data_IF_561841338424
#
_entry.id   IF_561841338424
#
_cell.length_a   1.000
_cell.length_b   1.000
_cell.length_c   1.000
_cell.angle_alpha   90.00
_cell.angle_beta   90.00
_cell.angle_gamma   90.00
#
_symmetry.space_group_name_H-M   'P 1'
#
loop_
_entity.id
_entity.type
_entity.pdbx_description
1 polymer ?
#
# COMPACT_ATOMS: atom_id res chain seq x y z
N UNK A 1 -10.90 7.24 26.77
CA UNK A 1 -11.50 6.98 26.09
C UNK A 1 -10.94 5.49 25.03
N UNK A 2 -11.41 4.38 25.44
CA UNK A 2 -10.40 3.40 24.80
C UNK A 2 -10.94 3.23 23.58
N UNK A 3 -10.48 2.08 22.49
CA UNK A 3 -11.12 1.97 21.40
C UNK A 3 -12.20 1.63 21.17
N UNK A 4 -12.63 0.58 22.44
CA UNK A 4 -13.60 -0.36 22.53
C UNK A 4 -14.40 0.79 23.03
N UNK A 5 -15.06 1.44 23.79
CA UNK A 5 -15.85 2.75 24.16
C UNK A 5 -15.99 3.70 22.83
N UNK A 6 -14.92 3.48 22.03
CA UNK A 6 -15.19 5.03 20.46
C UNK A 6 -15.98 4.19 20.06
N UNK A 7 -15.97 2.57 19.68
CA UNK A 7 -16.43 1.86 19.02
C UNK A 7 -18.35 1.95 19.10
N UNK A 8 -18.22 1.77 19.81
CA UNK A 8 -19.84 2.18 20.32
C UNK A 8 -20.22 3.48 20.26
N UNK A 9 -19.88 4.41 20.31
CA UNK A 9 -20.10 5.53 20.46
C UNK A 9 -20.07 6.19 19.25
N UNK A 10 -18.90 5.88 18.32
CA UNK A 10 -19.55 6.47 16.78
C UNK A 10 -20.31 5.88 16.38
N UNK A 11 -21.01 4.83 16.11
CA UNK A 11 -21.94 3.76 15.62
C UNK A 11 -23.58 4.57 16.31
N UNK A 12 -23.33 5.99 17.07
CA UNK A 12 -24.59 6.35 17.19
C UNK A 12 -24.05 7.72 17.32
N UNK A 13 -22.80 8.37 16.53
CA UNK A 13 -22.58 9.55 16.41
C UNK A 13 -23.28 10.37 14.47
N UNK A 14 -23.91 11.64 15.80
CA UNK A 14 -24.80 12.27 14.47
C UNK A 14 -24.28 12.64 13.03
N UNK A 15 -22.86 13.36 13.10
CA UNK A 15 -22.06 13.68 12.47
C UNK A 15 -20.76 13.28 11.91
N UNK A 16 -20.55 12.13 11.29
CA UNK A 16 -19.22 11.51 10.65
C UNK A 16 -18.14 12.27 9.95
N UNK A 17 -19.17 13.22 9.00
CA UNK A 17 -17.82 14.15 8.43
C UNK A 17 -16.57 14.75 9.46
N UNK A 18 -17.34 15.49 10.67
CA UNK A 18 -16.73 16.10 11.37
C UNK A 18 -16.11 14.70 12.24
N UNK A 19 -16.06 14.00 12.62
CA UNK A 19 -15.44 13.28 13.21
C UNK A 19 -13.93 12.38 12.43
N UNK A 20 -14.38 12.21 11.24
CA UNK A 20 -13.37 11.73 10.26
C UNK A 20 -11.93 12.91 10.19
N UNK A 21 -12.67 14.10 10.12
CA UNK A 21 -11.64 15.63 10.06
C UNK A 21 -10.90 15.59 11.34
N UNK A 22 -11.68 15.03 12.42
CA UNK A 22 -10.72 15.16 13.46
C UNK A 22 -9.65 14.18 13.56
N UNK A 23 -9.85 12.78 13.41
CA UNK A 23 -9.20 12.24 13.61
C UNK A 23 -7.90 12.17 12.15
N UNK A 24 -8.50 13.05 10.91
CA UNK A 24 -7.12 12.87 10.66
C UNK A 24 -6.67 14.31 10.73
N UNK A 25 -6.66 14.85 11.93
CA UNK A 25 -5.81 15.69 12.91
C UNK A 25 -5.12 15.15 13.78
N UNK A 26 -5.20 13.81 13.94
CA UNK A 26 -4.69 13.45 15.41
C UNK A 26 -2.86 12.92 15.12
N UNK A 27 -2.27 13.49 15.76
CA UNK A 27 -0.73 13.21 15.19
C UNK A 27 -0.32 11.09 15.62
N UNK A 28 0.73 11.14 14.55
CA UNK A 28 1.28 9.94 14.67
C UNK A 28 1.80 9.62 16.34
N UNK A 29 1.10 8.64 16.85
CA UNK A 29 2.01 8.57 17.94
C UNK A 29 3.38 8.12 17.79
N UNK A 30 4.33 8.03 19.25
CA UNK A 30 5.32 7.09 18.97
C UNK A 30 5.74 5.81 19.45
N UNK A 31 4.76 5.45 20.57
CA UNK A 31 4.27 4.12 20.86
C UNK A 31 2.57 3.66 20.79
N UNK A 32 2.56 2.19 20.72
CA UNK A 32 1.43 2.24 21.02
C UNK A 32 1.09 0.97 21.79
N UNK A 33 0.40 1.18 22.58
CA UNK A 33 0.78 -0.54 23.64
C UNK A 33 1.81 -0.82 23.47
N UNK A 34 2.79 0.03 24.27
CA UNK A 34 4.24 -0.42 24.63
C UNK A 34 5.41 -0.49 23.17
N UNK A 35 4.58 -0.68 22.15
CA UNK A 35 4.89 -0.96 21.13
C UNK A 35 5.69 0.24 20.48
N UNK A 36 6.80 0.45 20.22
CA UNK A 36 7.47 1.89 19.27
C UNK A 36 7.32 1.88 17.54
N UNK A 37 6.38 2.70 17.99
CA UNK A 37 5.80 3.23 15.69
C UNK A 37 6.72 3.23 15.04
N UNK A 38 6.63 2.35 14.07
CA UNK A 38 7.81 2.39 13.22
C UNK A 38 8.04 3.66 12.49
N UNK A 39 9.24 3.51 12.03
CA UNK A 39 9.58 5.33 11.21
C UNK A 39 8.86 5.22 9.65
N UNK A 40 9.19 4.50 9.19
CA UNK A 40 8.34 4.32 7.95
C UNK A 40 7.51 2.74 7.74
N UNK A 41 7.24 2.20 6.78
CA UNK A 41 6.45 1.30 6.55
C UNK A 41 7.63 0.41 5.47
N UNK A 42 8.90 0.59 4.98
CA UNK A 42 9.66 0.14 4.40
C UNK A 42 9.74 -1.34 3.96
N UNK A 43 10.05 -1.58 5.75
CA UNK A 43 10.51 -2.73 6.15
C UNK A 43 9.19 -3.91 6.15
N UNK A 44 8.04 -3.07 5.50
CA UNK A 44 6.68 -4.47 5.18
C UNK A 44 6.65 -5.34 4.08
N UNK A 45 6.98 -6.48 4.11
CA UNK A 45 6.37 -7.59 3.72
C UNK A 45 5.38 -6.89 2.42
N UNK A 46 5.28 -7.54 0.96
CA UNK A 46 4.21 -7.54 -0.35
C UNK A 46 2.23 -7.61 0.20
N UNK A 47 2.61 -9.02 0.86
CA UNK A 47 1.64 -9.24 1.56
C UNK A 47 1.07 -8.21 2.73
N UNK A 48 2.24 -8.28 3.47
CA UNK A 48 1.50 -6.71 4.63
C UNK A 48 1.08 -6.12 4.05
N UNK A 49 1.74 -5.27 2.89
CA UNK A 49 0.86 -3.84 2.20
C UNK A 49 -0.55 -4.60 1.19
N UNK A 50 -0.69 -5.40 0.80
CA UNK A 50 -1.74 -5.85 -0.13
C UNK A 50 -2.96 -6.23 1.37
N UNK A 51 -2.57 -6.48 2.55
CA UNK A 51 -3.69 -6.51 3.40
C UNK A 51 -3.68 -5.39 3.84
N UNK A 52 -2.98 -4.40 3.93
CA UNK A 52 -3.15 -2.74 4.60
C UNK A 52 -4.25 -2.02 2.89
N UNK A 53 -3.93 -1.93 2.21
CA UNK A 53 -4.61 -2.00 0.83
C UNK A 53 -6.23 -2.52 0.43
N UNK A 54 -6.09 -3.38 1.73
CA UNK A 54 -7.55 -4.74 0.71
C UNK A 54 -8.27 -3.78 1.91
N UNK A 55 -7.98 -2.80 2.99
CA UNK A 55 -9.25 -2.49 3.58
C UNK A 55 -10.51 -1.56 3.47
N UNK A 56 -11.69 -1.95 3.43
CA UNK A 56 -12.93 -1.41 2.71
C UNK A 56 -13.93 -0.60 3.91
N UNK A 57 -13.48 -1.66 5.29
CA UNK A 57 -14.83 -0.72 5.68
C UNK A 57 -13.81 -0.04 7.29
N UNK A 58 -15.04 0.64 8.40
CA UNK A 58 -14.37 1.56 9.24
C UNK A 58 -13.55 0.91 10.50
N UNK A 59 -13.94 -0.24 10.78
CA UNK A 59 -13.20 -1.46 11.92
C UNK A 59 -11.87 -1.50 11.28
N UNK A 60 -12.15 -2.22 10.23
CA UNK A 60 -10.53 -2.88 10.19
C UNK A 60 -9.63 -1.52 9.49
N UNK A 61 -10.06 -0.33 9.57
CA UNK A 61 -9.37 0.78 9.50
C UNK A 61 -8.51 0.93 10.62
N UNK A 62 -8.93 0.56 11.92
CA UNK A 62 -8.64 0.55 12.82
C UNK A 62 -7.48 -0.98 13.30
N UNK A 63 -8.24 -1.97 12.91
CA UNK A 63 -7.68 -3.22 13.79
C UNK A 63 -6.69 -3.76 13.01
N UNK A 64 -6.94 -3.96 11.48
CA UNK A 64 -5.83 -4.24 10.77
C UNK A 64 -4.69 -3.82 10.42
N UNK A 65 -4.31 -2.43 10.46
CA UNK A 65 -2.99 -1.61 10.78
C UNK A 65 -2.20 -2.03 12.11
N UNK A 66 -2.74 -2.33 13.25
CA UNK A 66 -2.40 -2.00 14.43
C UNK A 66 -1.84 -3.83 14.92
N UNK A 67 -2.55 -4.71 14.00
CA UNK A 67 -1.85 -6.25 13.56
C UNK A 67 -1.23 -6.73 12.80
N UNK A 68 -0.96 -5.91 11.40
CA UNK A 68 -0.37 -6.04 10.27
C UNK A 68 1.09 -5.42 10.65
N UNK A 69 1.56 -3.94 11.47
CA UNK A 69 2.41 -3.38 11.20
C UNK A 69 2.90 -3.56 12.96
N UNK A 70 2.35 -3.84 14.21
CA UNK A 70 2.68 -3.57 15.33
C UNK A 70 2.41 -4.96 16.00
N UNK A 71 2.01 -6.16 14.86
CA UNK A 71 1.43 -7.47 16.01
C UNK A 71 0.64 -7.74 16.63
N UNK A 72 -0.23 -6.31 17.04
CA UNK A 72 -1.03 -6.27 18.27
C UNK A 72 -2.34 -7.22 17.99
N UNK A 73 -2.58 -8.15 18.73
CA UNK A 73 -4.00 -8.40 19.03
C UNK A 73 -5.15 -8.04 19.10
N UNK A 74 -6.24 -8.45 18.87
CA UNK A 74 -7.83 -7.81 18.83
C UNK A 74 -7.85 -6.96 19.95
N UNK A 75 -7.98 -8.09 21.57
CA UNK A 75 -8.20 -8.03 22.51
C UNK A 75 -7.26 -6.73 23.31
N UNK A 76 -6.03 -6.70 22.75
CA UNK A 76 -4.76 -5.58 23.13
C UNK A 76 -5.04 -4.02 22.49
N UNK A 77 -5.56 -3.98 21.21
CA UNK A 77 -6.20 -2.43 20.85
C UNK A 77 -7.53 -2.40 21.34
N UNK A 78 -8.15 -3.35 21.65
CA UNK A 78 -9.64 -2.81 21.94
C UNK A 78 -9.29 -1.96 23.55
N UNK A 79 -8.34 -2.41 24.34
CA UNK A 79 -8.01 -1.76 25.70
C UNK A 79 -7.31 -0.46 25.73
N UNK A 80 -6.64 -0.34 24.52
CA UNK A 80 -5.37 1.29 24.14
C UNK A 80 -6.44 2.17 23.81
N UNK A 81 -6.21 3.65 24.33
CA UNK A 81 -6.79 4.81 23.88
C UNK A 81 -6.78 4.93 22.42
N UNK A 82 -7.86 5.28 22.02
CA UNK A 82 -8.68 5.54 20.95
C UNK A 82 -7.79 6.64 19.88
N UNK A 83 -7.35 7.81 20.87
CA UNK A 83 -6.24 8.49 20.22
C UNK A 83 -5.50 8.38 19.23
N UNK A 84 -4.69 7.33 20.52
CA UNK A 84 -3.13 6.74 19.49
C UNK A 84 -3.42 5.79 18.80
N UNK A 85 -4.44 5.29 18.79
CA UNK A 85 -4.79 4.11 17.23
C UNK A 85 -4.76 4.40 16.37
N UNK A 86 -6.18 5.61 16.47
CA UNK A 86 -6.68 6.34 15.09
C UNK A 86 -5.65 7.48 14.53
N UNK A 87 -4.65 7.76 15.68
CA UNK A 87 -3.74 8.82 15.08
C UNK A 87 -3.01 8.08 14.25
N UNK A 88 -2.13 6.56 14.42
CA UNK A 88 -1.67 5.48 13.86
C UNK A 88 -2.09 5.35 12.78
N UNK A 89 -3.54 4.88 12.97
CA UNK A 89 -4.45 4.18 11.99
C UNK A 89 -4.32 5.35 10.65
N UNK A 90 -4.30 6.47 10.65
CA UNK A 90 -4.30 7.17 9.83
C UNK A 90 -2.86 7.87 9.42
N UNK A 91 -1.65 7.94 10.12
CA UNK A 91 -0.49 7.92 9.17
C UNK A 91 0.02 6.36 8.49
N UNK A 92 -0.40 5.30 9.04
CA UNK A 92 -0.62 4.13 8.01
C UNK A 92 -1.25 4.17 6.94
N UNK A 93 -3.01 5.00 6.61
CA UNK A 93 -2.80 5.07 5.91
C UNK A 93 -2.45 5.95 4.92
N UNK A 94 -1.75 7.40 5.35
CA UNK A 94 -1.03 8.37 4.27
C UNK A 94 0.27 7.31 4.18
N UNK A 95 0.97 6.85 4.43
CA UNK A 95 2.22 5.79 4.13
C UNK A 95 1.86 4.99 3.21
N UNK A 96 0.53 4.04 3.40
CA UNK A 96 0.28 3.27 2.23
C UNK A 96 0.17 4.07 1.08
N UNK A 97 -0.43 5.30 0.79
CA UNK A 97 -0.84 5.89 -0.12
C UNK A 97 0.38 6.71 -1.05
N UNK A 98 1.53 7.08 -0.08
CA UNK A 98 2.59 7.61 -0.63
C UNK A 98 3.35 6.11 -1.36
N UNK A 99 3.26 4.83 -0.72
CA UNK A 99 3.97 3.96 -1.31
C UNK A 99 2.87 3.44 -2.39
N UNK A 100 1.76 3.59 -2.50
CA UNK A 100 0.94 3.37 -4.00
C UNK A 100 1.28 4.35 -5.00
N UNK A 101 1.56 5.56 -4.94
CA UNK A 101 1.96 6.60 -5.32
C UNK A 101 3.56 6.24 -5.81
N UNK A 102 4.21 5.81 -5.25
CA UNK A 102 5.59 5.27 -5.76
C UNK A 102 5.72 4.00 -6.66
N UNK A 103 4.80 2.68 -6.44
CA UNK A 103 4.51 2.25 -7.68
C UNK A 103 3.81 2.42 -9.10
N UNK A 104 2.91 3.62 -8.58
CA UNK A 104 2.62 4.02 -9.93
C UNK A 104 3.26 4.91 -10.50
N UNK A 105 4.71 5.20 -10.53
CA UNK A 105 5.78 6.03 -11.13
C UNK A 105 6.66 4.79 -12.03
N UNK A 106 6.27 3.32 -11.49
CA UNK A 106 6.89 2.60 -12.43
C UNK A 106 5.62 2.05 -14.02
N UNK A 107 5.06 3.06 -13.86
CA UNK A 107 4.05 2.57 -15.18
C UNK A 107 4.32 3.21 -16.41
N UNK A 108 4.93 2.36 -17.26
CA UNK A 108 5.38 3.01 -18.59
C UNK A 108 4.02 3.21 -19.67
N UNK A 109 4.16 4.35 -20.09
CA UNK A 109 3.14 4.96 -21.13
C UNK A 109 2.68 4.60 -21.90
N UNK A 110 1.47 3.55 -22.36
CA UNK A 110 1.52 2.84 -23.12
C UNK A 110 1.32 3.61 -24.70
N UNK A 111 2.21 2.54 -25.57
CA UNK A 111 2.31 3.23 -27.06
C UNK A 111 0.85 3.10 -27.40
N UNK A 112 0.80 3.70 -28.83
CA UNK A 112 -0.83 4.06 -29.91
C UNK A 112 -0.93 2.63 -29.85
N UNK A 113 -0.34 1.85 -30.86
CA UNK A 113 -0.37 0.75 -30.87
C UNK A 113 -0.36 -0.54 -29.36
N UNK A 114 0.04 -0.37 -28.68
CA UNK A 114 -0.38 -0.78 -27.00
C UNK A 114 -1.57 -0.68 -26.87
N UNK A 115 -2.26 0.54 -26.93
CA UNK A 115 -3.67 0.95 -26.57
C UNK A 115 -4.58 0.23 -27.80
N UNK A 116 -4.09 0.54 -29.13
CA UNK A 116 -4.79 -0.38 -30.15
C UNK A 116 -5.42 -2.16 -29.91
N UNK A 117 -4.41 -2.45 -29.08
CA UNK A 117 -4.81 -3.64 -28.87
C UNK A 117 -5.10 -4.11 -27.31
N UNK A 118 -5.56 -3.18 -26.64
CA UNK A 118 -5.86 -2.61 -25.31
C UNK A 118 -5.53 -2.87 -24.27
N UNK A 119 -4.29 -2.56 -24.12
CA UNK A 119 -3.39 -2.89 -22.90
C UNK A 119 -4.40 -1.92 -21.87
N UNK A 120 -5.24 -0.85 -22.21
CA UNK A 120 -5.25 -0.21 -21.00
C UNK A 120 -6.83 -1.00 -20.65
N UNK A 121 -7.42 -2.22 -21.03
CA UNK A 121 -8.12 -3.24 -20.82
C UNK A 121 -7.72 -4.25 -19.73
N UNK A 122 -6.40 -4.30 -19.43
CA UNK A 122 -5.55 -5.03 -18.73
C UNK A 122 -5.39 -4.38 -17.15
N UNK A 123 -6.30 -4.68 -16.15
CA UNK A 123 -6.17 -4.41 -15.06
C UNK A 123 -6.49 -5.58 -14.02
N UNK A 124 -4.85 -5.35 -13.36
CA UNK A 124 -5.02 -6.42 -12.41
C UNK A 124 -4.73 -6.06 -10.84
N UNK A 125 -4.75 -5.39 -10.99
CA UNK A 125 -4.30 -4.46 -9.36
C UNK A 125 -3.30 -4.65 -8.82
N UNK A 126 -3.12 -4.76 -7.33
CA UNK A 126 -2.17 -5.55 -7.12
C UNK A 126 -1.75 -7.07 -6.92
N UNK A 127 -2.62 -8.07 -7.11
CA UNK A 127 -2.60 -9.22 -7.49
C UNK A 127 -1.57 -9.19 -8.92
N UNK A 128 -1.89 -8.73 -9.82
CA UNK A 128 -0.80 -8.28 -11.36
C UNK A 128 0.47 -8.24 -10.97
N UNK A 129 1.17 -7.27 -9.88
CA UNK A 129 1.83 -7.24 -9.63
C UNK A 129 3.16 -8.27 -8.74
N UNK A 130 2.00 -8.97 -7.97
CA UNK A 130 2.73 -10.01 -6.96
C UNK A 130 2.74 -11.39 -8.45
N UNK A 131 2.11 -11.73 -9.35
CA UNK A 131 1.84 -12.35 -10.19
C UNK A 131 3.10 -12.15 -11.74
N UNK A 132 3.49 -10.96 -11.82
CA UNK A 132 4.50 -10.33 -12.26
C UNK A 132 5.37 -10.66 -11.86
N UNK A 133 5.76 -10.18 -10.60
CA UNK A 133 7.10 -10.38 -9.57
C UNK A 133 7.57 -12.19 -9.83
N UNK A 134 6.47 -12.57 -9.49
CA UNK A 134 6.68 -14.46 -9.41
C UNK A 134 7.02 -14.71 -10.88
N UNK A 135 6.85 -14.52 -11.75
CA UNK A 135 7.03 -14.74 -13.32
C UNK A 135 8.31 -14.03 -13.55
N UNK A 136 8.94 -12.94 -12.97
CA UNK A 136 10.38 -12.60 -13.19
C UNK A 136 11.04 -13.59 -12.37
N UNK A 137 10.64 -13.48 -11.38
CA UNK A 137 12.28 -13.87 -10.25
C UNK A 137 11.61 -15.57 -10.58
N UNK A 138 11.08 -16.38 -11.35
CA UNK A 138 10.70 -17.73 -11.05
C UNK A 138 10.23 -18.51 -10.44
N UNK A 139 9.46 -17.83 -9.63
CA UNK A 139 8.45 -18.01 -8.49
C UNK A 139 7.36 -19.02 -8.58
N UNK A 140 7.26 -20.14 -8.78
CA UNK A 140 6.18 -20.75 -8.99
C UNK A 140 5.23 -20.67 -8.00
N UNK A 141 5.38 -20.67 -6.53
CA UNK A 141 4.78 -20.67 -4.92
C UNK A 141 4.81 -19.22 -4.88
N UNK A 142 3.42 -18.79 -5.39
CA UNK A 142 2.88 -17.46 -5.30
C UNK A 142 3.02 -16.60 -3.26
N UNK A 143 2.36 -17.48 -2.80
CA UNK A 143 2.79 -17.61 -1.07
C UNK A 143 4.58 -16.84 -0.99
N UNK A 144 5.83 -17.50 -1.35
CA UNK A 144 6.88 -17.06 -1.11
C UNK A 144 7.39 -15.21 -1.57
N UNK A 145 6.28 -14.95 -2.76
CA UNK A 145 6.19 -13.80 -3.19
C UNK A 145 5.77 -12.56 -1.99
N UNK A 146 4.29 -13.21 -1.59
CA UNK A 146 4.31 -12.01 0.00
C UNK A 146 4.96 -11.91 0.92
N UNK A 147 5.74 -12.74 1.09
CA UNK A 147 7.02 -12.48 2.01
C UNK A 147 8.16 -12.00 1.50
N UNK A 148 8.04 -11.12 0.52
CA UNK A 148 9.43 -10.44 -0.37
C UNK A 148 9.27 -8.51 0.51
N UNK A 149 10.15 -8.19 0.76
CA UNK A 149 10.27 -6.74 1.18
C UNK A 149 9.13 -6.07 -0.22
N UNK A 150 8.46 -4.88 0.16
CA UNK A 150 7.58 -4.13 -0.90
C UNK A 150 8.84 -3.49 -1.54
N UNK A 151 9.43 -3.08 -0.97
CA UNK A 151 10.77 -1.97 -1.61
C UNK A 151 11.77 -2.48 -2.41
N UNK A 152 11.22 -4.30 -2.34
CA UNK A 152 12.58 -4.73 -3.44
C UNK A 152 11.46 -5.31 -4.79
N UNK A 153 10.39 -5.37 -4.68
CA UNK A 153 9.49 -5.52 -5.68
C UNK A 153 9.39 -4.46 -6.34
N UNK A 154 8.97 -3.25 -5.38
CA UNK A 154 9.05 -1.91 -5.93
C UNK A 154 10.55 -1.60 -7.00
N UNK A 155 11.44 -2.08 -6.42
CA UNK A 155 12.99 -1.61 -7.63
C UNK A 155 13.14 -2.53 -8.35
N UNK A 156 12.73 -3.38 -8.62
CA UNK A 156 12.51 -4.32 -9.85
C UNK A 156 11.47 -3.97 -11.10
N UNK A 157 10.57 -3.85 -10.20
CA UNK A 157 9.78 -2.34 -10.96
C UNK A 157 10.41 -1.79 -12.31
N UNK A 158 10.91 -0.56 -11.47
CA UNK A 158 11.70 0.70 -11.69
C UNK A 158 12.60 0.33 -12.31
N UNK A 159 12.82 -0.98 -12.23
CA UNK A 159 14.29 -1.20 -13.46
C UNK A 159 13.92 -1.64 -14.56
N UNK A 160 12.80 -2.36 -14.57
CA UNK A 160 11.98 -2.46 -15.63
C UNK A 160 11.96 -1.32 -16.77
N UNK A 161 11.07 -1.29 -15.76
CA UNK A 161 10.13 0.56 -16.53
C UNK A 161 11.56 1.43 -17.30
N UNK A 162 12.50 1.62 -16.02
CA UNK A 162 13.61 2.46 -17.43
C UNK A 162 14.39 1.74 -18.53
N UNK A 163 14.29 0.25 -17.95
CA UNK A 163 15.10 -0.23 -19.30
C UNK A 163 14.21 -0.16 -20.24
N UNK A 164 12.75 -0.81 -20.21
CA UNK A 164 11.97 -0.30 -21.37
C UNK A 164 11.62 1.18 -22.13
N UNK A 165 12.04 2.02 -21.22
CA UNK A 165 12.06 3.36 -21.91
C UNK A 165 13.28 3.47 -22.63
N UNK A 166 14.26 2.80 -22.34
CA UNK A 166 16.13 2.62 -22.77
C UNK A 166 15.30 2.36 -24.10
N UNK A 167 15.22 1.04 -24.12
CA UNK A 167 15.17 0.45 -25.66
C UNK A 167 14.13 0.92 -26.28
N UNK A 168 12.91 1.80 -25.94
CA UNK A 168 12.11 2.57 -26.69
C UNK A 168 12.89 3.93 -27.28
N UNK A 169 13.75 4.58 -26.96
CA UNK A 169 14.63 5.43 -27.54
C UNK A 169 15.72 5.03 -28.23
N UNK A 170 15.89 3.95 -27.75
CA UNK A 170 17.20 3.38 -28.73
C UNK A 170 16.00 3.10 -30.41
N UNK A 171 15.55 1.94 -30.00
CA UNK A 171 14.64 2.06 -31.67
C UNK A 171 14.19 3.02 -32.47
N UNK A 172 13.72 3.94 -31.62
CA UNK A 172 13.15 5.60 -32.43
C UNK A 172 15.15 6.31 -32.94
N UNK A 173 15.61 6.06 -32.15
CA UNK A 173 17.37 6.61 -32.54
C UNK A 173 17.54 5.59 -34.22
N UNK A 174 17.37 4.13 -34.18
CA UNK A 174 17.86 3.05 -34.80
C UNK A 174 16.64 3.68 -36.16
N UNK A 175 15.57 3.63 -35.90
CA UNK A 175 14.78 3.79 -37.11
C UNK A 175 14.95 5.22 -37.78
N UNK A 176 15.20 6.32 -37.24
CA UNK A 176 15.88 7.83 -37.94
C UNK A 176 17.03 7.72 -38.52
N UNK A 177 17.82 6.85 -38.48
CA UNK A 177 18.82 6.69 -39.47
C UNK A 177 19.10 5.88 -40.05
N UNK A 178 17.89 5.47 -40.21
CA UNK A 178 17.68 4.20 -41.79
C UNK A 178 16.32 4.80 -42.92
N UNK A 179 16.26 6.36 -42.44
CA UNK A 179 15.65 6.72 -43.41
C UNK A 179 16.50 7.71 -43.58
#
# INVERSE_FOLDING_TARGET
MTVKEFLILSNVASNAAELLDQIGKLPKPDFVAGVRVPETLNDLTIGQLMELQSIRNGIDCIMVPCRVVLGLSIDKIEKCGAADILGFSTWVTKEVERITKLFETTSVVPTPEERRAGVDKLSFGLFGLVDYYATRMGITDHEQVECVPWVRVYKCLDMDAEKIRYERRLREIYQNISE
#
